data_IF_686284674110
#
_entry.id   IF_686284674110
#
_cell.length_a   1.000
_cell.length_b   1.000
_cell.length_c   1.000
_cell.angle_alpha   90.00
_cell.angle_beta   90.00
_cell.angle_gamma   90.00
#
_symmetry.space_group_name_H-M   'P 1'
#
loop_
_entity.id
_entity.type
_entity.pdbx_description
1 polymer ?
#
# COMPACT_ATOMS: atom_id res chain seq x y z
N UNK A 1 -6.94 -9.93 32.83
CA UNK A 1 -7.84 -10.47 31.78
C UNK A 1 -6.56 -10.46 30.69
N UNK A 2 -6.56 -11.92 30.17
CA UNK A 2 -6.17 -11.52 29.00
C UNK A 2 -6.35 -12.46 27.78
N UNK A 3 -6.34 -11.36 26.64
CA UNK A 3 -6.94 -11.18 25.23
C UNK A 3 -6.06 -10.88 24.75
N UNK A 4 -4.43 -10.69 24.36
CA UNK A 4 -3.65 -10.22 23.50
C UNK A 4 -3.44 -11.53 22.55
N UNK A 5 -3.59 -11.99 21.27
CA UNK A 5 -3.19 -12.87 20.49
C UNK A 5 -3.55 -13.77 19.36
N UNK A 6 -4.58 -13.04 18.60
CA UNK A 6 -5.23 -13.14 17.77
C UNK A 6 -5.55 -12.49 16.09
N UNK A 7 -4.82 -11.14 16.27
CA UNK A 7 -5.16 -10.71 15.05
C UNK A 7 -3.93 -10.53 13.51
N UNK A 8 -2.66 -10.92 14.36
CA UNK A 8 -1.35 -10.91 12.99
C UNK A 8 -1.09 -12.39 12.27
N UNK A 9 -2.33 -13.64 12.53
CA UNK A 9 -1.61 -14.60 11.71
C UNK A 9 -2.20 -14.62 10.67
N UNK A 10 -3.60 -14.35 9.84
CA UNK A 10 -4.06 -14.40 8.94
C UNK A 10 -3.59 -13.98 7.73
N UNK A 11 -2.44 -13.18 7.88
CA UNK A 11 -1.83 -12.86 6.20
C UNK A 11 -0.92 -14.31 6.26
N UNK A 12 -0.54 -14.36 7.21
CA UNK A 12 1.09 -15.62 7.28
C UNK A 12 0.37 -16.88 7.18
N UNK A 13 -1.07 -16.80 7.62
CA UNK A 13 -1.32 -18.33 7.22
C UNK A 13 -2.27 -18.71 5.78
N UNK A 14 -2.69 -17.71 4.96
CA UNK A 14 -2.71 -17.26 3.89
C UNK A 14 -1.70 -17.80 2.50
N UNK A 15 -0.60 -17.13 3.42
CA UNK A 15 0.73 -17.40 2.26
C UNK A 15 1.13 -18.41 2.41
N UNK A 16 0.78 -19.35 3.82
CA UNK A 16 1.52 -20.65 4.11
C UNK A 16 0.70 -21.73 3.38
N UNK A 17 -0.52 -21.39 2.78
CA UNK A 17 -2.00 -22.37 2.53
C UNK A 17 -1.56 -22.16 1.11
N UNK A 18 -1.08 -20.93 0.71
CA UNK A 18 -0.72 -20.90 -0.91
C UNK A 18 0.78 -21.84 -1.36
N UNK A 19 1.75 -21.60 -0.80
CA UNK A 19 2.68 -22.43 -0.72
C UNK A 19 2.79 -24.00 -0.59
N UNK A 20 2.19 -24.39 0.78
CA UNK A 20 1.57 -25.84 0.49
C UNK A 20 0.88 -26.60 -0.50
N UNK A 21 -0.23 -25.43 -1.19
CA UNK A 21 -1.19 -26.00 -2.50
C UNK A 21 0.04 -25.92 -3.53
N UNK A 22 0.85 -25.25 -4.05
CA UNK A 22 1.91 -25.35 -5.24
C UNK A 22 2.79 -26.34 -4.87
N UNK A 23 3.51 -26.89 -3.98
CA UNK A 23 3.99 -27.69 -3.40
C UNK A 23 3.41 -28.89 -3.46
N UNK A 24 1.65 -29.51 -3.58
CA UNK A 24 1.20 -30.24 -3.61
C UNK A 24 0.70 -30.78 -5.35
N UNK A 25 0.78 -29.21 -5.71
CA UNK A 25 0.16 -29.71 -6.76
C UNK A 25 1.40 -29.32 -8.33
N UNK A 26 3.00 -28.93 -7.83
CA UNK A 26 4.06 -29.39 -8.53
C UNK A 26 4.20 -30.86 -8.49
N UNK A 27 4.12 -31.43 -7.19
CA UNK A 27 4.76 -32.75 -6.51
C UNK A 27 3.51 -33.74 -7.64
N UNK A 28 2.25 -33.73 -7.54
CA UNK A 28 1.52 -34.07 -8.24
C UNK A 28 1.73 -34.26 -9.89
N UNK A 29 2.36 -32.69 -10.48
CA UNK A 29 2.38 -32.89 -11.83
C UNK A 29 4.10 -33.97 -12.15
N UNK A 30 4.51 -33.89 -10.93
CA UNK A 30 5.83 -34.63 -11.60
C UNK A 30 5.73 -36.36 -11.06
N UNK A 31 4.85 -36.42 -10.45
CA UNK A 31 4.31 -37.92 -9.99
C UNK A 31 3.71 -38.32 -11.03
N UNK A 32 2.68 -37.95 -11.43
CA UNK A 32 2.12 -38.19 -12.81
C UNK A 32 3.04 -38.51 -14.21
N UNK A 33 3.14 -37.84 -13.77
CA UNK A 33 4.84 -37.51 -15.36
C UNK A 33 5.38 -38.98 -15.10
N UNK A 34 6.12 -39.14 -13.84
CA UNK A 34 6.47 -40.22 -14.07
C UNK A 34 6.09 -41.88 -14.35
N UNK A 35 4.44 -41.64 -13.40
CA UNK A 35 3.70 -42.61 -14.02
C UNK A 35 3.38 -42.93 -15.52
N UNK A 36 3.31 -41.75 -16.37
CA UNK A 36 2.85 -41.62 -17.82
C UNK A 36 4.59 -42.39 -18.43
N UNK A 37 5.66 -41.82 -18.22
CA UNK A 37 7.06 -42.22 -18.36
C UNK A 37 6.87 -43.70 -18.49
N UNK A 38 6.28 -44.39 -16.72
CA UNK A 38 6.77 -45.75 -16.90
C UNK A 38 5.62 -46.53 -17.82
N UNK A 39 4.13 -46.62 -18.42
CA UNK A 39 3.29 -46.51 -19.00
C UNK A 39 3.76 -46.80 -19.91
N UNK A 40 4.44 -45.68 -21.12
CA UNK A 40 4.97 -45.73 -22.26
C UNK A 40 6.09 -46.63 -22.60
N UNK A 41 6.84 -47.03 -21.72
CA UNK A 41 8.34 -47.89 -21.49
C UNK A 41 7.47 -49.41 -21.77
N UNK A 42 7.60 -49.55 -23.65
CA UNK A 42 7.67 -50.31 -24.22
C UNK A 42 8.99 -51.62 -23.82
N UNK A 43 9.18 -52.33 -22.82
CA UNK A 43 9.90 -53.49 -22.50
C UNK A 43 9.54 -54.85 -23.65
N UNK A 44 8.52 -55.01 -24.26
CA UNK A 44 8.29 -55.95 -25.13
C UNK A 44 7.02 -56.01 -25.89
N UNK A 45 7.23 -55.90 -27.04
CA UNK A 45 5.75 -55.64 -28.03
C UNK A 45 4.90 -57.32 -28.11
N UNK A 46 3.24 -57.42 -28.90
CA UNK A 46 2.30 -56.19 -28.67
C UNK A 46 1.20 -55.99 -28.42
N UNK A 47 0.78 -55.30 -27.37
CA UNK A 47 -0.27 -54.67 -27.14
C UNK A 47 -0.76 -53.86 -26.05
N UNK A 48 -0.68 -52.61 -26.15
CA UNK A 48 -0.97 -51.92 -25.10
C UNK A 48 -2.50 -52.24 -24.53
N UNK A 49 -2.55 -53.04 -23.58
CA UNK A 49 -4.07 -53.42 -23.45
C UNK A 49 -4.98 -51.88 -22.76
N UNK A 50 -6.09 -52.02 -23.27
CA UNK A 50 -7.27 -51.07 -22.93
C UNK A 50 -6.68 -50.54 -21.63
N UNK A 51 -6.38 -50.62 -20.53
CA UNK A 51 -6.30 -50.30 -19.19
C UNK A 51 -5.09 -49.65 -19.17
N UNK A 52 -3.64 -50.01 -19.99
CA UNK A 52 -2.26 -49.04 -19.86
C UNK A 52 -2.90 -47.61 -20.82
N UNK A 53 -3.71 -48.09 -21.65
CA UNK A 53 -4.29 -46.87 -22.55
C UNK A 53 -5.32 -45.57 -21.68
N UNK A 54 -6.07 -46.14 -20.71
CA UNK A 54 -6.87 -45.39 -19.88
C UNK A 54 -5.87 -44.74 -18.74
N UNK A 55 -5.21 -45.69 -18.48
CA UNK A 55 -3.67 -44.96 -17.40
C UNK A 55 -3.57 -43.93 -17.39
N UNK A 56 -3.01 -43.98 -18.65
CA UNK A 56 -2.11 -42.76 -19.45
C UNK A 56 -2.59 -41.66 -19.56
N UNK A 57 -4.56 -41.76 -20.02
CA UNK A 57 -5.41 -40.66 -19.87
C UNK A 57 -5.43 -40.02 -18.60
N UNK A 58 -5.77 -41.15 -17.69
CA UNK A 58 -6.33 -40.38 -15.95
C UNK A 58 -5.51 -39.97 -15.64
N UNK A 59 -3.73 -40.09 -15.97
CA UNK A 59 -2.37 -38.91 -15.41
C UNK A 59 -2.31 -37.56 -15.87
N UNK A 60 -2.74 -37.55 -18.03
CA UNK A 60 -2.55 -36.78 -18.32
C UNK A 60 -3.52 -35.41 -17.78
N UNK A 61 -5.19 -36.32 -17.21
CA UNK A 61 -6.11 -35.65 -17.10
C UNK A 61 -6.21 -34.85 -15.71
N UNK A 62 -5.01 -35.56 -15.17
CA UNK A 62 -4.18 -35.05 -13.46
C UNK A 62 -3.26 -34.17 -13.62
N UNK A 63 -2.49 -34.07 -14.26
CA UNK A 63 -1.72 -33.54 -14.85
C UNK A 63 -2.48 -31.80 -15.53
N UNK A 64 -3.18 -31.77 -16.16
CA UNK A 64 -4.19 -30.67 -16.22
C UNK A 64 -4.96 -30.14 -15.19
N UNK A 65 -5.39 -30.88 -14.26
CA UNK A 65 -6.17 -30.54 -13.30
C UNK A 65 -4.93 -29.35 -12.42
N UNK A 66 -3.93 -30.07 -11.94
CA UNK A 66 -2.89 -29.95 -11.25
C UNK A 66 -2.56 -28.33 -12.02
N UNK A 67 -2.49 -28.22 -13.55
CA UNK A 67 -1.89 -27.25 -13.98
C UNK A 67 -3.04 -26.15 -13.42
N UNK A 68 -4.16 -26.52 -14.00
CA UNK A 68 -5.44 -25.36 -14.06
C UNK A 68 -5.60 -24.84 -12.64
N UNK A 69 -4.97 -25.79 -11.17
CA UNK A 69 -4.86 -25.39 -9.89
C UNK A 69 -4.00 -24.64 -9.19
N UNK A 70 -2.86 -24.70 -10.39
CA UNK A 70 -1.44 -23.56 -10.22
C UNK A 70 -1.80 -22.07 -11.02
N UNK A 71 -2.25 -22.55 -12.08
CA UNK A 71 -3.28 -20.89 -12.99
C UNK A 71 -4.03 -20.08 -12.24
N UNK A 72 -4.64 -21.04 -11.21
CA UNK A 72 -6.01 -20.75 -9.99
C UNK A 72 -4.89 -19.87 -9.01
N UNK A 73 -3.70 -20.73 -8.32
CA UNK A 73 -3.29 -20.03 -7.78
C UNK A 73 -2.56 -19.29 -8.00
N UNK A 74 -1.41 -18.81 -9.16
CA UNK A 74 -1.11 -17.25 -9.38
C UNK A 74 -2.13 -16.55 -9.62
N UNK A 75 -3.08 -16.26 -10.08
CA UNK A 75 -4.94 -15.59 -10.14
C UNK A 75 -4.76 -14.95 -9.01
N UNK A 76 -5.14 -15.84 -8.22
CA UNK A 76 -5.07 -15.44 -6.49
C UNK A 76 -3.79 -14.55 -5.72
N UNK A 77 -2.59 -15.04 -6.02
CA UNK A 77 -1.45 -14.15 -5.75
C UNK A 77 -1.75 -12.19 -6.29
N UNK A 78 -1.94 -13.00 -7.74
CA UNK A 78 -2.15 -11.45 -8.48
C UNK A 78 -2.94 -10.31 -8.15
N UNK A 79 -4.00 -10.70 -7.90
CA UNK A 79 -5.67 -10.08 -7.11
C UNK A 79 -4.69 -9.71 -5.53
N UNK A 80 -3.87 -10.32 -4.70
CA UNK A 80 -3.63 -10.27 -3.59
C UNK A 80 -2.68 -9.11 -3.32
N UNK A 81 -1.38 -8.83 -4.30
CA UNK A 81 -0.54 -8.22 -4.59
C UNK A 81 -1.38 -6.89 -5.27
N UNK A 82 -2.74 -6.78 -5.78
CA UNK A 82 -2.74 -5.33 -6.12
C UNK A 82 -3.65 -4.65 -5.83
N UNK A 83 -4.34 -5.75 -4.52
CA UNK A 83 -4.83 -5.19 -3.14
C UNK A 83 -4.37 -4.66 -1.74
N UNK A 84 -3.57 -4.97 -1.66
CA UNK A 84 -2.34 -5.17 -0.90
C UNK A 84 -1.62 -3.54 -1.84
N UNK A 85 -1.06 -3.32 -2.66
CA UNK A 85 -0.95 -1.99 -2.69
C UNK A 85 -1.50 -0.93 -3.00
N UNK A 86 -3.03 -0.86 -2.95
CA UNK A 86 -3.51 0.02 -2.42
C UNK A 86 -4.24 0.44 -1.27
N UNK A 87 -4.31 -0.48 -0.50
CA UNK A 87 -4.12 -0.34 0.28
C UNK A 87 -3.29 0.58 1.32
N UNK A 88 -1.61 0.25 0.96
CA UNK A 88 -0.56 0.87 0.90
C UNK A 88 -0.45 2.33 0.78
N UNK A 89 -1.21 2.60 -0.55
CA UNK A 89 -0.88 3.83 -1.44
C UNK A 89 -2.14 4.90 -0.42
N UNK A 90 -3.22 4.27 -0.37
CA UNK A 90 -4.21 4.76 0.83
C UNK A 90 -4.01 5.72 1.92
N UNK A 91 -2.88 4.39 2.59
CA UNK A 91 -2.82 4.91 3.95
C UNK A 91 -1.26 6.33 3.89
N UNK A 92 -0.88 6.12 2.66
CA UNK A 92 0.41 7.38 2.24
C UNK A 92 -0.20 8.41 1.85
N UNK A 93 -1.36 8.40 1.33
CA UNK A 93 -2.00 9.40 0.62
C UNK A 93 -2.80 10.21 2.13
N UNK A 94 -3.23 9.61 2.93
CA UNK A 94 -3.96 9.78 3.97
C UNK A 94 -2.97 10.53 4.68
N UNK A 95 -1.99 9.80 5.44
CA UNK A 95 -0.53 10.41 5.67
C UNK A 95 -0.08 11.83 5.24
N UNK A 96 0.03 11.96 3.94
CA UNK A 96 0.40 13.14 3.60
C UNK A 96 -0.86 14.42 3.43
N UNK A 97 -1.90 14.09 3.30
CA UNK A 97 -3.12 14.77 3.83
C UNK A 97 -2.66 15.65 5.15
N UNK A 98 -2.73 14.59 6.37
CA UNK A 98 -2.68 15.00 7.75
C UNK A 98 -1.33 15.85 7.55
N UNK A 99 -0.44 15.82 7.02
CA UNK A 99 0.79 16.75 7.18
C UNK A 99 0.89 17.98 6.55
N UNK A 100 -0.01 18.04 5.03
CA UNK A 100 -0.11 18.86 4.78
C UNK A 100 -1.52 19.84 5.25
N UNK A 101 -2.56 19.87 6.11
CA UNK A 101 -3.11 19.82 6.54
C UNK A 101 -2.66 20.85 8.02
N UNK A 102 -2.07 20.11 8.41
CA UNK A 102 -0.67 20.59 9.72
C UNK A 102 0.26 21.55 8.86
N UNK A 103 1.04 21.65 8.18
CA UNK A 103 1.37 22.45 7.23
C UNK A 103 0.50 23.89 7.18
N UNK A 104 -0.98 24.10 6.41
CA UNK A 104 -1.38 25.10 6.25
C UNK A 104 -1.37 25.50 7.59
N UNK A 105 -2.36 25.20 8.73
CA UNK A 105 -2.31 25.33 10.14
C UNK A 105 -0.94 26.39 10.62
N UNK A 106 0.00 25.22 10.54
CA UNK A 106 1.65 26.46 11.17
C UNK A 106 1.47 27.49 10.14
N UNK A 107 1.64 27.96 8.82
CA UNK A 107 1.65 28.79 7.86
C UNK A 107 0.19 29.74 7.84
N UNK A 108 -1.10 29.60 8.61
CA UNK A 108 -1.47 30.16 8.82
C UNK A 108 -1.42 30.81 9.95
N UNK A 109 -1.26 30.52 11.24
CA UNK A 109 -0.42 31.03 12.35
C UNK A 109 0.65 31.92 12.11
N UNK A 110 1.64 31.38 11.21
CA UNK A 110 2.74 32.61 11.30
C UNK A 110 2.26 33.64 10.78
N UNK A 111 1.29 33.63 9.56
CA UNK A 111 0.51 34.78 8.95
C UNK A 111 -0.36 35.43 9.59
N UNK A 112 -0.73 34.93 10.25
CA UNK A 112 -1.56 35.59 11.47
C UNK A 112 -0.76 37.11 12.55
N UNK A 113 0.53 35.74 13.24
CA UNK A 113 1.07 36.52 13.91
C UNK A 113 1.51 37.90 13.19
N UNK A 114 2.16 37.74 12.20
CA UNK A 114 2.53 38.68 11.39
C UNK A 114 1.76 39.88 10.73
N UNK A 115 0.31 39.99 10.65
CA UNK A 115 -0.88 41.07 10.93
C UNK A 115 -0.78 41.45 11.71
N UNK A 116 -1.33 40.77 13.02
CA UNK A 116 -0.87 41.66 14.17
C UNK A 116 0.13 42.67 14.45
N UNK A 117 1.40 41.64 14.14
CA UNK A 117 2.74 42.82 14.44
C UNK A 117 2.44 44.01 13.56
N UNK A 118 1.85 44.05 12.19
CA UNK A 118 1.84 44.58 11.51
C UNK A 118 0.89 45.76 12.36
N UNK A 119 -0.24 46.13 13.22
CA UNK A 119 -1.34 46.61 13.05
C UNK A 119 -0.68 47.52 14.66
N UNK A 120 0.43 46.94 15.29
CA UNK A 120 0.84 47.73 16.63
C UNK A 120 1.68 49.19 16.54
N UNK A 121 2.36 49.08 15.36
CA UNK A 121 3.29 49.80 14.69
C UNK A 121 2.77 51.46 14.45
N UNK A 122 1.19 51.83 14.26
CA UNK A 122 0.82 52.99 13.94
C UNK A 122 0.14 53.73 15.31
N UNK A 123 0.98 53.28 16.55
CA UNK A 123 0.20 54.11 17.71
C UNK A 123 1.38 55.56 18.66
N UNK A 124 2.51 55.48 18.33
CA UNK A 124 3.10 56.12 18.89
C UNK A 124 4.43 57.31 18.31
N UNK A 125 2.96 58.02 17.83
CA UNK A 125 3.67 59.12 16.72
C UNK A 125 2.57 60.47 17.20
N UNK A 126 2.97 60.37 18.30
CA UNK A 126 2.13 62.13 18.65
C UNK A 126 2.31 62.20 20.15
N UNK A 127 4.12 62.03 20.69
CA UNK A 127 4.62 63.24 21.53
C UNK A 127 6.03 63.54 21.12
N UNK A 128 5.69 65.13 20.55
CA UNK A 128 7.07 65.62 20.69
C UNK A 128 6.28 66.89 20.56
N UNK A 129 5.35 67.85 21.26
CA UNK A 129 5.62 69.32 21.16
C UNK A 129 5.89 69.88 22.62
N UNK A 130 7.17 70.12 22.43
CA UNK A 130 7.97 71.13 23.48
C UNK A 130 8.23 72.20 23.15
N UNK A 131 7.82 73.24 24.09
CA UNK A 131 8.06 74.71 23.35
C UNK A 131 9.39 75.33 23.23
N UNK A 132 9.44 76.08 22.25
CA UNK A 132 10.24 77.51 22.02
C UNK A 132 9.50 78.78 22.41
N UNK A 133 9.55 79.47 23.30
CA UNK A 133 9.43 80.46 23.29
C UNK A 133 10.41 81.37 22.48
N UNK A 134 9.80 81.97 21.74
CA UNK A 134 10.52 83.69 20.95
C UNK A 134 9.62 84.40 21.00
N UNK A 135 10.08 85.91 21.64
CA UNK A 135 9.47 86.87 22.24
C UNK A 135 9.58 88.23 21.12
N UNK A 136 8.72 88.66 20.74
CA UNK A 136 8.99 90.17 19.88
C UNK A 136 7.81 90.13 18.70
N UNK A 137 7.16 91.01 19.77
CA UNK A 137 6.92 92.55 19.79
C UNK A 137 6.80 93.10 17.98
N UNK A 138 5.47 94.55 18.10
CA UNK A 138 5.33 95.64 17.36
C UNK A 138 4.41 94.72 16.18
N UNK A 139 3.41 95.73 15.83
CA UNK A 139 2.96 97.03 15.85
C UNK A 139 1.44 96.83 14.86
N UNK A 140 0.49 97.97 15.27
CA UNK A 140 -0.31 98.59 14.32
C UNK A 140 -1.38 98.17 13.26
N UNK A 141 -2.58 97.80 14.04
CA UNK A 141 -3.51 98.86 13.96
C UNK A 141 -3.65 99.27 12.40
N UNK A 142 -4.91 98.54 11.80
CA UNK A 142 -6.05 99.28 11.77
C UNK A 142 -7.48 98.56 11.62
#
# INVERSE_FOLDING_TARGET
>A
MNKGGGLTTAPAQKQKNLLQRADAEISSLLENFGLMVNVVRVNDPPVRNSQESFMLEMCAAKMVQAADSLLKLVSELKQTAIFSNFVSLNEHVERRTIEFNLQSEKTNRSSAEIDWGGSNCQSTSKATRMPLLFIYAEDHSI
#
